data_IF_174270808566
#
_entry.id   IF_174270808566
#
_cell.length_a   1.000
_cell.length_b   1.000
_cell.length_c   1.000
_cell.angle_alpha   90.00
_cell.angle_beta   90.00
_cell.angle_gamma   90.00
#
_symmetry.space_group_name_H-M   'P 1'
#
loop_
_entity.id
_entity.type
_entity.pdbx_description
1 polymer ?
#
# COMPACT_ATOMS: atom_id res chain seq x y z
N UNK A 1 -10.56 13.04 0.26
CA UNK A 1 -9.76 11.05 1.51
C UNK A 1 -8.59 11.16 1.10
N UNK A 2 -7.79 11.04 1.81
CA UNK A 2 -6.32 10.14 1.61
C UNK A 2 -6.41 8.89 2.11
N UNK A 3 -5.99 8.09 1.43
CA UNK A 3 -5.61 6.66 1.88
C UNK A 3 -4.49 6.27 2.57
N UNK A 4 -4.27 5.60 3.60
CA UNK A 4 -2.75 5.28 4.12
C UNK A 4 -1.76 4.26 3.08
N UNK A 5 -0.63 4.96 3.02
CA UNK A 5 0.08 4.16 2.39
C UNK A 5 1.22 4.08 2.75
N UNK A 6 2.23 2.93 2.72
CA UNK A 6 4.07 2.84 3.20
C UNK A 6 4.63 2.91 2.37
N UNK A 7 4.26 2.77 0.84
CA UNK A 7 4.94 3.05 -0.02
C UNK A 7 6.52 4.09 0.03
N UNK A 8 6.27 5.36 1.00
CA UNK A 8 7.41 6.23 0.66
C UNK A 8 8.12 5.51 2.28
N UNK A 9 8.20 4.48 2.94
CA UNK A 9 8.91 3.92 3.96
C UNK A 9 9.52 2.26 2.63
N UNK A 10 8.57 2.05 2.22
CA UNK A 10 9.12 0.48 1.66
C UNK A 10 10.13 1.08 0.57
N UNK A 11 10.13 2.29 -0.22
CA UNK A 11 11.15 3.46 -1.11
C UNK A 11 12.09 3.41 -0.60
N UNK A 12 12.43 3.75 0.95
CA UNK A 12 13.31 3.73 1.60
C UNK A 12 14.50 5.09 1.07
N UNK A 13 15.93 5.45 0.72
CA UNK A 13 16.84 5.79 0.16
C UNK A 13 16.35 5.81 -1.39
N UNK A 14 15.64 5.20 -2.57
CA UNK A 14 15.58 5.42 -3.72
C UNK A 14 14.75 6.97 -3.58
N UNK A 15 15.00 7.29 -4.66
CA UNK A 15 14.17 8.17 -5.13
C UNK A 15 12.79 7.90 -5.74
N UNK A 16 12.27 9.08 -5.76
CA UNK A 16 10.92 8.55 -6.27
C UNK A 16 11.06 8.57 -7.96
N UNK A 17 11.86 9.50 -8.61
CA UNK A 17 11.96 9.16 -10.01
C UNK A 17 12.23 7.88 -10.80
N UNK A 18 13.66 7.49 -9.66
CA UNK A 18 13.84 6.21 -10.32
C UNK A 18 13.13 4.94 -10.23
N UNK A 19 11.83 4.74 -8.88
CA UNK A 19 10.79 4.20 -8.76
C UNK A 19 9.89 4.57 -10.37
N UNK A 20 9.97 5.82 -10.00
CA UNK A 20 8.86 5.95 -11.55
C UNK A 20 9.32 5.70 -12.59
N UNK A 21 10.47 5.59 -13.04
CA UNK A 21 11.14 5.43 -14.24
C UNK A 21 11.06 3.29 -14.60
N UNK A 22 11.34 3.32 -13.33
CA UNK A 22 11.71 1.24 -13.24
C UNK A 22 10.63 0.84 -14.28
N UNK A 23 9.01 1.77 -12.70
CA UNK A 23 7.80 1.46 -13.37
C UNK A 23 6.91 1.61 -14.58
N UNK A 24 7.76 2.52 -15.53
CA UNK A 24 6.92 3.21 -16.60
C UNK A 24 5.94 4.17 -16.29
N UNK A 25 6.08 4.71 -14.96
CA UNK A 25 5.11 6.00 -14.78
C UNK A 25 4.89 7.32 -14.38
N UNK A 26 4.78 8.16 -15.02
CA UNK A 26 5.28 8.96 -14.33
C UNK A 26 5.37 9.80 -12.87
N UNK A 27 6.38 10.77 -12.51
CA UNK A 27 6.47 11.02 -11.08
C UNK A 27 5.53 11.42 -10.82
N UNK A 28 4.49 12.19 -11.29
CA UNK A 28 3.33 13.06 -10.51
C UNK A 28 2.71 11.79 -10.33
N UNK A 29 1.73 10.99 -11.29
CA UNK A 29 1.46 10.04 -10.90
C UNK A 29 2.07 9.36 -10.10
N UNK A 30 2.98 8.59 -9.29
CA UNK A 30 3.80 7.82 -8.62
C UNK A 30 3.30 8.75 -7.07
N UNK A 31 3.93 10.15 -6.99
CA UNK A 31 3.53 11.36 -6.11
C UNK A 31 2.27 10.88 -5.32
N UNK A 32 1.38 10.86 -6.62
CA UNK A 32 -0.17 10.88 -6.19
C UNK A 32 -0.40 9.51 -5.51
N UNK A 33 0.09 8.14 -6.20
CA UNK A 33 -0.02 6.86 -4.85
C UNK A 33 0.44 6.73 -4.04
N UNK A 34 1.85 7.77 -3.60
CA UNK A 34 2.78 7.54 -2.02
C UNK A 34 2.64 8.89 -1.52
N UNK A 35 1.49 9.39 -1.98
CA UNK A 35 0.58 10.31 -0.84
C UNK A 35 -0.83 10.32 -0.94
N UNK A 36 -1.07 8.49 -1.04
CA UNK A 36 -2.65 7.97 -0.82
C UNK A 36 -3.40 8.86 -1.21
N UNK A 37 -3.01 10.05 -2.64
CA UNK A 37 -4.52 10.77 -3.44
C UNK A 37 -4.87 9.91 -4.06
N UNK A 38 -4.41 8.93 -4.98
CA UNK A 38 -4.93 7.77 -6.01
C UNK A 38 -4.41 6.62 -5.38
N UNK A 39 -5.17 5.42 -5.95
CA UNK A 39 -4.81 4.05 -6.11
C UNK A 39 -3.83 3.63 -7.35
N UNK A 40 -2.95 2.67 -7.79
CA UNK A 40 -2.64 2.15 -8.41
C UNK A 40 -3.31 1.92 -10.02
N UNK A 41 -3.36 2.21 -11.35
CA UNK A 41 -4.13 1.56 -12.49
C UNK A 41 -3.37 0.24 -12.28
N UNK A 42 -4.98 -0.72 -12.60
CA UNK A 42 -4.45 -2.74 -12.35
C UNK A 42 -3.74 -2.86 -13.20
N UNK A 43 -3.43 -2.26 -14.21
CA UNK A 43 -2.11 -2.51 -15.36
C UNK A 43 -0.79 -1.94 -15.06
N UNK A 44 -0.62 -1.19 -14.40
CA UNK A 44 0.87 -0.27 -13.45
C UNK A 44 0.83 -1.05 -12.73
N UNK A 45 0.19 -1.92 -12.00
CA UNK A 45 0.44 -2.72 -10.77
C UNK A 45 1.70 -3.70 -10.67
N UNK A 46 1.55 -4.60 -11.46
CA UNK A 46 2.82 -5.09 -11.49
C UNK A 46 4.10 -4.75 -11.58
N UNK A 47 4.35 -2.99 -12.79
CA UNK A 47 5.24 -2.93 -12.99
C UNK A 47 5.79 -2.41 -11.50
N UNK A 48 5.16 -1.41 -10.63
CA UNK A 48 5.53 -1.19 -9.58
C UNK A 48 5.63 -2.07 -8.22
N UNK A 49 4.82 -3.04 -8.41
CA UNK A 49 5.50 -4.04 -7.23
C UNK A 49 6.69 -4.15 -7.26
N UNK A 50 7.22 -4.68 -9.20
CA UNK A 50 8.38 -5.08 -9.75
C UNK A 50 9.63 -3.91 -9.36
N UNK A 51 9.13 -2.57 -9.55
CA UNK A 51 10.25 -1.73 -8.96
C UNK A 51 10.30 -1.42 -7.56
N UNK A 52 8.93 -1.32 -6.75
CA UNK A 52 9.19 -1.36 -5.10
C UNK A 52 10.25 -2.52 -4.26
N UNK A 53 9.87 -3.91 -5.05
CA UNK A 53 10.15 -5.00 -4.49
C UNK A 53 8.77 -5.59 -3.37
N UNK A 54 7.85 -5.42 -3.47
CA UNK A 54 6.64 -5.61 -2.68
C UNK A 54 5.42 -5.43 -3.36
N UNK A 55 4.86 -6.37 -3.03
CA UNK A 55 3.45 -6.61 -3.56
C UNK A 55 2.31 -5.25 -3.15
N UNK A 56 1.08 -5.24 -3.58
CA UNK A 56 0.28 -3.91 -3.32
C UNK A 56 -0.54 -4.42 -2.00
N UNK A 57 -0.23 -5.69 -1.79
CA UNK A 57 -0.75 -5.59 -0.09
C UNK A 57 -0.05 -4.95 0.91
N UNK A 58 1.45 -5.20 0.62
CA UNK A 58 1.98 -4.48 1.69
C UNK A 58 1.86 -3.06 1.68
N UNK A 59 1.73 -2.48 0.57
CA UNK A 59 1.46 -0.43 0.08
C UNK A 59 0.32 -0.12 1.30
N UNK A 60 -1.00 -0.27 1.67
CA UNK A 60 -1.77 -0.73 2.30
C UNK A 60 -1.95 -1.11 3.68
N UNK A 61 -2.32 -0.41 4.66
CA UNK A 61 -2.78 -0.80 5.79
C UNK A 61 -3.63 -2.11 5.48
N UNK A 62 -3.92 -3.22 6.40
CA UNK A 62 -4.69 -4.28 6.37
C UNK A 62 -6.08 -4.13 6.35
N UNK A 63 -6.77 -2.71 7.13
CA UNK A 63 -7.65 -2.04 7.10
C UNK A 63 -8.17 -1.18 6.13
N UNK A 64 -7.17 -0.64 4.81
CA UNK A 64 -7.40 -0.16 3.77
C UNK A 64 -7.52 -1.22 2.67
N UNK A 65 -7.07 -2.08 2.61
CA UNK A 65 -7.20 -3.72 1.99
C UNK A 65 -8.58 -3.69 1.76
N UNK A 66 -9.10 -4.14 3.02
CA UNK A 66 -10.51 -4.38 3.57
C UNK A 66 -11.69 -3.36 3.25
N UNK A 67 -11.30 -1.90 2.77
CA UNK A 67 -12.67 -1.44 2.95
C UNK A 67 -12.25 -1.29 1.44
N UNK A 68 -11.48 -1.93 0.59
CA UNK A 68 -11.26 -1.73 -0.97
C UNK A 68 -12.12 -3.33 -1.19
N UNK A 69 -11.90 -4.34 -0.53
CA UNK A 69 -12.30 -5.59 -0.95
C UNK A 69 -13.82 -6.41 -0.03
N UNK A 70 -14.61 -5.77 -0.05
CA UNK A 70 -16.26 -5.62 -0.12
C UNK A 70 -16.34 -6.52 1.38
N UNK A 71 -17.81 -5.93 1.99
CA UNK A 71 -18.61 -6.57 2.90
C UNK A 71 -18.48 -6.82 4.30
N UNK A 72 -18.43 -5.69 5.09
CA UNK A 72 -18.37 -5.42 6.62
C UNK A 72 -17.61 -6.64 7.58
N UNK A 73 -18.01 -8.26 7.48
CA UNK A 73 -17.66 -9.05 7.97
C UNK A 73 -16.31 -9.41 8.21
N UNK A 74 -15.57 -9.59 7.41
CA UNK A 74 -14.30 -9.63 6.99
C UNK A 74 -13.14 -8.95 7.53
N UNK A 75 -13.76 -7.50 7.29
CA UNK A 75 -12.55 -6.05 7.78
C UNK A 75 -13.20 -6.45 9.27
N UNK A 76 -14.29 -6.52 10.09
CA UNK A 76 -14.03 -6.32 11.63
C UNK A 76 -13.62 -7.74 12.15
N UNK A 77 -13.58 -9.08 11.71
CA UNK A 77 -12.51 -10.24 12.09
C UNK A 77 -11.05 -10.15 12.16
N UNK A 78 -10.54 -9.45 11.21
CA UNK A 78 -9.33 -8.80 10.91
C UNK A 78 -8.61 -7.42 11.86
N UNK A 79 -9.68 -6.43 11.92
CA UNK A 79 -9.40 -5.27 12.90
C UNK A 79 -9.95 -5.90 13.94
N UNK A 80 -10.79 -7.12 14.66
CA UNK A 80 -9.89 -7.36 16.20
C UNK A 80 -8.67 -8.01 16.25
N UNK A 81 -8.57 -8.89 15.09
CA UNK A 81 -7.15 -9.78 15.50
C UNK A 81 -5.82 -8.61 15.29
N UNK A 82 -6.09 -7.02 15.18
CA UNK A 82 -5.04 -6.68 14.75
C UNK A 82 -5.34 -5.92 16.43
N UNK A 83 -6.08 -5.82 16.71
CA UNK A 83 -6.51 -5.13 18.19
C UNK A 83 -6.30 -5.43 19.27
N UNK A 84 -6.11 -6.98 19.04
CA UNK A 84 -5.65 -7.56 20.21
C UNK A 84 -3.89 -7.20 20.88
N UNK A 85 -3.94 -7.02 21.83
CA UNK A 85 -1.87 -6.47 21.93
C UNK A 85 -1.62 -7.77 22.17
N UNK A 86 -0.34 -7.83 21.76
CA UNK A 86 0.80 -9.72 22.08
C UNK A 86 0.97 -9.43 23.67
N UNK A 87 -0.68 -10.05 23.95
CA UNK A 87 -0.75 -10.17 25.76
C UNK A 87 -0.13 -11.86 25.42
N UNK A 88 1.39 -11.85 25.91
CA UNK A 88 2.43 -12.50 27.00
C UNK A 88 2.38 -13.95 26.14
N UNK A 89 3.66 -13.72 25.72
CA UNK A 89 4.44 -15.04 25.89
C UNK A 89 4.93 -15.04 27.00
N UNK A 90 4.65 -15.49 28.14
CA UNK A 90 5.21 -15.47 29.24
C UNK A 90 5.59 -17.09 29.57
#
# INVERSE_FOLDING_TARGET
MRLRCHLKAIRGSRSMREIAQAAGVSPGELSRIENGIAVPRDKDVQALEAAYGALITDWYPPRVLLALEVEDDAAIALEARMRRPLLQSG
#
